data_IF_619868066696
#
_entry.id   IF_619868066696
#
_cell.length_a   1.000
_cell.length_b   1.000
_cell.length_c   1.000
_cell.angle_alpha   90.00
_cell.angle_beta   90.00
_cell.angle_gamma   90.00
#
_symmetry.space_group_name_H-M   'P 1'
#
loop_
_entity.id
_entity.type
_entity.pdbx_description
1 polymer ?
#
# COMPACT_ATOMS: atom_id res chain seq x y z
N UNK A 1 -6.92 -4.98 1.40
CA UNK A 1 -7.93 -5.34 1.42
C UNK A 1 -8.87 -4.63 0.36
N UNK A 2 -9.76 -3.95 1.19
CA UNK A 2 -10.72 -3.08 0.35
C UNK A 2 -10.47 -3.15 -1.53
N UNK A 3 -9.38 -2.69 -1.98
CA UNK A 3 -8.73 -2.81 -2.92
C UNK A 3 -9.29 -3.88 -3.74
N UNK A 4 -8.37 -5.43 -3.49
CA UNK A 4 -8.61 -6.28 -4.34
C UNK A 4 -10.61 -6.62 -4.40
N UNK A 5 -11.08 -6.23 -3.05
CA UNK A 5 -12.39 -6.77 -3.47
C UNK A 5 -13.28 -5.79 -3.93
N UNK A 6 -13.16 -4.58 -4.25
CA UNK A 6 -13.28 -3.44 -5.24
C UNK A 6 -13.10 -4.17 -6.54
N UNK A 7 -11.95 -4.60 -6.65
CA UNK A 7 -11.47 -4.64 -8.27
C UNK A 7 -12.04 -6.15 -8.87
N UNK A 8 -12.22 -6.90 -7.87
CA UNK A 8 -12.26 -8.78 -7.96
C UNK A 8 -14.19 -8.21 -8.15
N UNK A 9 -15.22 -7.56 -7.64
CA UNK A 9 -16.38 -6.86 -7.99
C UNK A 9 -16.77 -6.47 -9.38
N UNK A 10 -15.51 -5.88 -9.77
CA UNK A 10 -15.12 -5.44 -11.55
C UNK A 10 -15.09 -6.27 -12.09
N UNK A 11 -14.92 -7.52 -12.03
CA UNK A 11 -14.12 -8.78 -12.69
C UNK A 11 -12.90 -8.74 -13.26
N UNK A 12 -11.99 -8.04 -12.43
CA UNK A 12 -10.55 -7.46 -12.90
C UNK A 12 -10.26 -9.18 -12.49
N UNK A 13 -9.05 -9.09 -13.15
CA UNK A 13 -8.16 -10.57 -12.64
C UNK A 13 -7.22 -10.22 -11.47
N UNK A 14 -7.23 -9.75 -10.44
CA UNK A 14 -6.24 -9.61 -9.81
C UNK A 14 -6.41 -10.49 -8.37
N UNK A 15 -5.20 -10.71 -7.93
CA UNK A 15 -4.70 -11.64 -6.81
C UNK A 15 -3.84 -10.51 -5.61
N UNK A 16 -4.41 -11.10 -4.68
CA UNK A 16 -3.68 -10.46 -3.23
C UNK A 16 -2.58 -11.37 -2.59
N UNK A 17 -1.76 -11.11 -2.15
CA UNK A 17 -0.66 -11.38 -1.27
C UNK A 17 -0.41 -10.67 -0.22
N UNK A 18 -1.06 -11.81 1.11
CA UNK A 18 -0.95 -11.44 2.15
C UNK A 18 0.32 -11.82 2.60
N UNK A 19 0.93 -10.74 3.52
CA UNK A 19 2.37 -10.32 3.46
C UNK A 19 2.41 -10.39 5.51
N UNK A 20 1.05 -10.22 6.20
CA UNK A 20 1.06 -10.81 7.64
C UNK A 20 0.14 -11.90 8.05
N UNK A 21 0.16 -12.59 9.25
CA UNK A 21 -0.64 -13.95 9.48
C UNK A 21 -2.28 -13.69 9.05
N UNK A 22 -2.63 -12.59 9.41
CA UNK A 22 -4.22 -12.10 9.09
C UNK A 22 -4.14 -11.52 7.94
N UNK A 23 -3.50 -11.25 6.63
CA UNK A 23 -3.88 -11.27 5.29
C UNK A 23 -3.65 -12.52 4.65
N UNK A 24 -2.56 -13.86 5.07
CA UNK A 24 -2.37 -15.05 4.52
C UNK A 24 -3.95 -15.96 4.67
N UNK A 25 -4.32 -15.68 6.13
CA UNK A 25 -5.28 -16.66 6.70
C UNK A 25 -7.18 -15.80 5.65
N UNK A 26 -7.02 -14.74 5.45
CA UNK A 26 -7.65 -14.09 4.67
C UNK A 26 -7.71 -14.56 2.49
N UNK A 27 -6.60 -14.41 1.91
CA UNK A 27 -6.02 -15.31 1.20
C UNK A 27 -5.85 -16.74 0.40
N UNK A 28 -5.28 -17.51 1.52
CA UNK A 28 -4.98 -18.75 2.14
C UNK A 28 -3.56 -18.68 1.05
N UNK A 29 -3.06 -17.44 0.97
CA UNK A 29 -1.41 -17.52 0.02
C UNK A 29 -0.90 -16.56 0.57
N UNK A 30 0.59 -16.31 0.92
CA UNK A 30 1.44 -14.98 1.10
C UNK A 30 2.58 -15.77 2.35
N UNK A 31 3.11 -14.67 3.00
CA UNK A 31 4.56 -15.13 3.38
C UNK A 31 4.03 -14.26 4.77
N UNK A 32 4.74 -14.61 5.67
CA UNK A 32 5.03 -14.11 7.27
C UNK A 32 6.26 -13.37 7.23
N UNK A 33 6.26 -11.76 6.57
CA UNK A 33 7.35 -11.54 6.32
C UNK A 33 7.92 -10.83 7.04
N UNK A 34 7.30 -10.89 8.75
CA UNK A 34 8.49 -10.38 9.49
C UNK A 34 8.89 -11.40 10.31
N UNK A 35 8.58 -13.49 9.92
CA UNK A 35 9.39 -14.25 10.71
C UNK A 35 10.51 -14.73 9.63
N UNK A 36 10.96 -13.52 8.59
CA UNK A 36 11.66 -14.08 7.04
C UNK A 36 13.12 -13.57 7.66
N UNK A 37 13.94 -13.94 7.46
CA UNK A 37 15.90 -13.77 8.27
C UNK A 37 15.79 -12.79 6.89
N UNK A 38 16.16 -11.80 7.00
CA UNK A 38 16.48 -10.67 6.53
C UNK A 38 17.03 -10.67 4.67
N UNK A 39 17.95 -11.68 4.70
CA UNK A 39 18.82 -12.10 3.36
C UNK A 39 17.95 -12.55 2.49
N UNK A 40 16.36 -12.94 3.14
CA UNK A 40 15.42 -13.81 2.00
C UNK A 40 14.34 -13.03 2.16
N UNK A 41 14.38 -11.39 2.62
CA UNK A 41 12.85 -11.23 2.47
C UNK A 41 12.19 -11.19 1.09
N UNK A 42 13.65 -10.04 -0.10
CA UNK A 42 12.87 -9.68 -0.84
C UNK A 42 13.15 -11.17 -2.12
N UNK A 43 13.66 -12.03 -2.02
CA UNK A 43 12.91 -13.83 -2.55
C UNK A 43 11.54 -14.27 -1.89
N UNK A 44 11.26 -14.39 -0.85
CA UNK A 44 9.88 -14.74 -0.22
C UNK A 44 9.13 -14.09 -1.33
N UNK A 45 9.23 -12.78 -1.06
CA UNK A 45 8.43 -11.52 -1.78
C UNK A 45 7.97 -12.27 -4.10
N UNK A 46 9.56 -12.37 -3.68
CA UNK A 46 9.46 -12.43 -5.78
C UNK A 46 8.61 -14.15 -5.57
N UNK A 47 9.33 -14.75 -4.63
CA UNK A 47 8.83 -16.68 -4.75
C UNK A 47 7.13 -16.31 -4.72
N UNK A 48 6.63 -15.69 -4.00
CA UNK A 48 5.31 -15.15 -3.90
C UNK A 48 4.38 -14.70 -5.09
N UNK A 49 5.32 -13.97 -5.77
CA UNK A 49 4.74 -13.73 -6.95
C UNK A 49 4.97 -14.13 -7.99
N UNK A 50 6.13 -14.96 -8.18
CA UNK A 50 6.08 -16.37 -9.02
C UNK A 50 4.90 -17.31 -9.19
N UNK A 51 4.61 -17.33 -7.93
CA UNK A 51 3.24 -18.69 -8.04
C UNK A 51 2.05 -18.39 -8.49
N UNK A 52 1.80 -16.80 -9.25
CA UNK A 52 0.88 -16.16 -9.04
C UNK A 52 0.33 -16.53 -10.31
N UNK A 53 -1.57 -16.69 -11.01
CA UNK A 53 -1.27 -17.07 -12.16
C UNK A 53 -1.03 -16.19 -13.57
N UNK A 54 -0.58 -16.75 -14.67
CA UNK A 54 0.05 -15.96 -15.43
C UNK A 54 -0.57 -15.20 -16.13
N UNK A 55 -2.40 -14.93 -15.95
CA UNK A 55 -3.40 -14.38 -16.59
C UNK A 55 -3.56 -13.10 -15.45
N UNK A 56 -2.71 -12.80 -14.10
CA UNK A 56 -3.16 -12.36 -13.36
C UNK A 56 -3.08 -10.69 -13.73
N UNK A 57 -3.73 -9.95 -13.79
CA UNK A 57 -3.77 -7.85 -14.13
C UNK A 57 -2.91 -7.48 -13.36
N UNK A 58 -3.26 -7.52 -12.19
CA UNK A 58 -2.68 -6.53 -11.04
C UNK A 58 -1.87 -7.57 -9.59
N UNK A 59 -1.10 -7.50 -9.19
CA UNK A 59 -0.67 -8.71 -7.44
C UNK A 59 -0.70 -7.37 -6.74
N UNK A 60 -1.78 -7.56 -5.95
CA UNK A 60 -2.02 -6.53 -4.27
C UNK A 60 -1.08 -7.02 -3.53
N UNK A 61 0.04 -6.65 -3.07
CA UNK A 61 0.52 -6.73 -2.01
C UNK A 61 0.23 -5.91 -1.10
N UNK A 62 0.28 -6.69 0.36
CA UNK A 62 -0.21 -5.94 1.05
C UNK A 62 1.37 -5.68 2.03
N UNK A 63 1.47 -4.33 2.63
CA UNK A 63 2.24 -3.58 3.16
C UNK A 63 2.36 -3.46 4.25
N UNK A 64 4.00 -3.87 5.09
CA UNK A 64 3.87 -3.99 6.29
C UNK A 64 4.69 -2.95 6.98
N UNK A 65 4.39 -3.06 8.61
CA UNK A 65 5.63 -1.51 8.83
C UNK A 65 5.35 -0.48 8.38
N UNK A 66 6.78 0.39 8.25
CA UNK A 66 6.74 1.81 7.92
C UNK A 66 8.26 1.98 7.73
N UNK A 67 8.93 2.77 6.58
CA UNK A 67 10.19 2.93 6.16
C UNK A 67 10.68 4.20 7.18
N UNK A 68 9.83 4.90 8.12
CA UNK A 68 9.67 5.81 9.40
C UNK A 68 9.81 5.10 10.71
N UNK A 69 9.52 3.81 10.85
CA UNK A 69 9.45 3.00 11.90
C UNK A 69 10.96 2.29 12.11
N UNK A 70 11.62 2.70 12.70
CA UNK A 70 13.27 2.30 13.21
C UNK A 70 13.01 0.37 13.30
N UNK A 71 12.22 0.12 14.02
CA UNK A 71 11.73 -1.55 14.11
C UNK A 71 11.52 -2.48 12.85
N UNK A 72 11.11 -1.32 12.19
CA UNK A 72 10.53 -2.20 11.49
C UNK A 72 10.77 -1.91 9.85
N UNK A 73 11.02 -0.63 9.85
CA UNK A 73 11.76 -0.26 8.51
C UNK A 73 12.57 -1.42 7.78
N UNK A 74 13.04 -2.30 7.79
CA UNK A 74 13.79 -3.60 6.94
C UNK A 74 12.68 -3.92 6.83
N UNK A 75 11.75 -4.32 7.04
CA UNK A 75 10.96 -5.29 6.79
C UNK A 75 10.11 -4.36 5.82
N UNK A 76 9.62 -3.20 5.46
CA UNK A 76 9.17 -2.25 4.55
C UNK A 76 9.86 -1.95 3.43
N UNK A 77 11.22 -2.21 3.42
CA UNK A 77 12.33 -1.73 2.64
C UNK A 77 12.58 -3.05 1.62
N UNK A 78 12.56 -4.63 2.28
CA UNK A 78 12.29 -5.64 1.93
C UNK A 78 11.02 -5.87 0.91
N UNK A 79 10.24 -5.58 1.57
CA UNK A 79 8.86 -5.74 0.79
C UNK A 79 8.77 -5.19 -0.46
N UNK A 80 9.46 -3.81 -0.61
CA UNK A 80 9.48 -2.76 -1.76
C UNK A 80 10.20 -3.25 -2.43
N UNK A 81 11.90 -3.81 -2.45
CA UNK A 81 12.35 -4.43 -3.21
C UNK A 81 12.12 -5.85 -3.62
N UNK A 82 11.33 -6.76 -2.99
CA UNK A 82 11.10 -7.76 -3.14
C UNK A 82 9.73 -7.83 -4.37
N UNK A 83 8.96 -6.99 -4.03
CA UNK A 83 7.29 -6.70 -4.87
C UNK A 83 7.56 -5.92 -6.29
N UNK A 84 8.85 -5.18 -6.71
CA UNK A 84 9.21 -4.16 -7.12
C UNK A 84 8.23 -3.61 -7.71
N UNK A 85 7.25 -2.59 -7.32
CA UNK A 85 6.04 -1.98 -7.45
C UNK A 85 6.19 -1.00 -8.47
N UNK A 86 4.79 -1.55 -9.41
CA UNK A 86 4.92 -0.10 -10.47
C UNK A 86 3.78 0.91 -9.84
N UNK A 87 3.01 0.64 -8.86
CA UNK A 87 2.20 1.34 -8.24
C UNK A 87 1.91 1.45 -7.08
N UNK A 88 2.26 2.38 -5.95
CA UNK A 88 1.78 2.35 -4.35
C UNK A 88 0.80 3.12 -4.30
N UNK A 89 0.27 2.69 -3.14
CA UNK A 89 -1.09 3.49 -2.27
C UNK A 89 -0.52 3.55 -0.91
N UNK A 90 -0.64 4.93 -0.81
CA UNK A 90 0.26 5.34 0.50
C UNK A 90 -1.17 5.58 1.85
N UNK A 91 -1.18 4.60 3.08
CA UNK A 91 -1.71 4.41 3.97
C UNK A 91 -1.32 5.68 5.32
N UNK A 92 -2.40 6.03 5.85
CA UNK A 92 -2.08 7.12 6.40
C UNK A 92 -2.72 7.43 8.14
N UNK A 93 -2.86 7.35 9.47
CA UNK A 93 -3.98 7.77 10.34
C UNK A 93 -3.57 9.00 10.27
N UNK A 94 -4.90 10.22 9.90
CA UNK A 94 -4.52 11.19 10.15
C UNK A 94 -4.13 12.01 11.95
N UNK A 95 -3.40 12.81 11.66
CA UNK A 95 -3.14 13.49 13.37
C UNK A 95 -2.16 13.04 13.78
N UNK A 96 -1.87 11.74 13.53
CA UNK A 96 -0.65 10.92 14.46
C UNK A 96 0.39 11.90 14.53
N UNK A 97 1.36 12.83 15.30
CA UNK A 97 2.20 13.15 15.79
C UNK A 97 3.25 12.07 15.86
N UNK A 98 3.32 11.35 16.67
CA UNK A 98 4.55 10.33 17.38
C UNK A 98 4.13 8.54 16.44
N UNK A 99 5.24 8.33 16.00
CA UNK A 99 5.04 6.95 15.70
C UNK A 99 5.02 5.89 17.41
N UNK A 100 5.41 4.13 17.31
CA UNK A 100 5.25 3.32 18.08
C UNK A 100 6.43 3.20 19.19
N UNK A 101 7.28 4.42 18.60
CA UNK A 101 8.93 4.28 19.50
C UNK A 101 9.21 5.91 20.05
N UNK A 102 7.64 6.81 20.01
CA UNK A 102 7.94 7.58 20.23
C UNK A 102 8.54 8.91 19.49
N UNK A 103 9.20 8.64 18.17
CA UNK A 103 9.35 9.58 16.87
C UNK A 103 8.49 10.27 16.41
N UNK A 104 9.18 11.76 16.03
CA UNK A 104 8.03 12.48 15.42
C UNK A 104 7.78 11.98 13.62
N UNK A 105 6.34 12.01 13.66
CA UNK A 105 6.15 11.38 12.20
C UNK A 105 6.66 12.70 11.36
N UNK A 106 7.28 12.15 10.09
CA UNK A 106 7.96 12.99 9.39
C UNK A 106 6.84 13.75 8.38
N UNK A 107 7.63 14.92 7.85
CA UNK A 107 6.18 15.60 6.72
C UNK A 107 5.77 14.76 5.96
N UNK A 108 4.85 14.30 5.32
CA UNK A 108 4.29 13.20 4.67
C UNK A 108 5.23 13.52 3.03
N UNK A 109 5.48 14.83 2.27
CA UNK A 109 6.14 14.93 1.32
C UNK A 109 7.12 14.31 1.28
N UNK A 110 7.94 14.51 2.38
CA UNK A 110 9.00 13.60 2.28
C UNK A 110 8.90 12.62 2.86
N UNK A 111 7.81 11.91 3.06
CA UNK A 111 7.53 10.15 3.08
C UNK A 111 7.13 9.96 1.79
N UNK A 112 6.58 10.55 1.06
CA UNK A 112 6.02 9.92 -0.23
C UNK A 112 7.67 10.07 -1.13
N UNK A 113 8.00 11.04 -0.70
CA UNK A 113 9.43 10.94 -1.84
C UNK A 113 11.01 10.07 -1.23
N UNK A 114 10.30 9.77 0.01
CA UNK A 114 11.81 8.64 0.10
C UNK A 114 11.02 7.45 -0.63
N UNK A 115 9.59 6.83 -0.70
CA UNK A 115 9.41 5.75 -1.26
C UNK A 115 9.63 5.08 -2.60
N UNK A 116 9.30 6.89 -3.39
CA UNK A 116 10.03 6.54 -4.62
C UNK A 116 11.71 6.72 -5.00
N UNK A 117 12.51 7.50 -3.91
CA UNK A 117 14.06 7.59 -4.22
C UNK A 117 14.26 6.39 -4.02
N UNK A 118 14.00 5.11 -3.28
CA UNK A 118 14.62 3.78 -2.99
C UNK A 118 14.36 2.91 -4.16
N UNK A 119 12.89 3.21 -4.97
CA UNK A 119 13.03 2.54 -6.19
C UNK A 119 13.86 3.45 -7.27
N UNK A 120 13.89 4.06 -7.72
CA UNK A 120 14.01 5.09 -8.93
C UNK A 120 16.09 4.41 -9.36
N UNK A 121 16.51 3.67 -8.50
CA UNK A 121 17.55 3.09 -8.90
C UNK A 121 17.43 1.95 -9.73
N UNK A 122 16.32 0.91 -9.69
CA UNK A 122 15.62 0.00 -10.05
C UNK A 122 14.53 -0.03 -10.94
N UNK A 123 13.53 0.61 -10.54
CA UNK A 123 11.96 0.99 -11.55
C UNK A 123 11.74 1.89 -11.46
N UNK A 124 10.99 2.90 -12.23
CA UNK A 124 10.08 3.65 -12.14
C UNK A 124 8.81 3.18 -11.50
N UNK A 125 8.05 3.93 -10.34
CA UNK A 125 7.40 3.63 -9.57
C UNK A 125 6.36 4.95 -9.02
N UNK A 126 4.78 4.65 -8.97
CA UNK A 126 4.52 5.88 -8.33
C UNK A 126 3.50 6.12 -7.43
N UNK A 127 2.86 6.92 -6.87
CA UNK A 127 1.42 6.56 -6.07
C UNK A 127 0.32 6.94 -7.16
N UNK A 128 -0.85 6.35 -6.62
CA UNK A 128 -1.79 6.39 -7.28
C UNK A 128 -2.93 6.40 -6.68
N UNK A 129 -2.58 6.92 -5.00
CA UNK A 129 -3.26 7.69 -4.29
C UNK A 129 -2.98 7.38 -2.79
N UNK A 130 -3.97 7.84 -1.81
CA UNK A 130 -3.62 7.49 -0.48
C UNK A 130 -5.18 6.83 0.20
N UNK A 131 -4.74 5.88 1.51
CA UNK A 131 -5.86 5.51 1.91
C UNK A 131 -5.57 6.03 3.48
N UNK A 132 -6.77 7.13 4.22
CA UNK A 132 -6.99 7.47 5.19
C UNK A 132 -6.94 6.63 6.51
N UNK A 133 -6.81 6.08 7.48
CA UNK A 133 -7.39 5.74 8.49
C UNK A 133 -8.35 6.73 9.23
N UNK A 134 -9.78 6.73 9.16
CA UNK A 134 -10.13 8.22 9.58
C UNK A 134 -11.00 7.87 11.38
N UNK A 135 -10.54 6.43 11.40
CA UNK A 135 -11.40 5.53 12.66
C UNK A 135 -11.97 6.92 14.05
N UNK A 136 -10.86 7.96 14.26
CA UNK A 136 -10.58 8.83 15.32
C UNK A 136 -11.41 10.29 14.79
N UNK A 137 -12.01 10.03 13.83
CA UNK A 137 -12.50 10.91 13.11
C UNK A 137 -14.53 11.23 12.90
N UNK A 138 -14.99 12.13 13.36
CA UNK A 138 -16.94 11.81 12.79
C UNK A 138 -16.43 12.37 11.21
N UNK A 139 -17.66 11.67 10.68
CA UNK A 139 -18.08 11.30 8.72
C UNK A 139 -17.43 12.68 8.32
N UNK A 140 -17.86 14.06 9.13
CA UNK A 140 -17.90 15.13 8.23
C UNK A 140 -16.38 15.64 8.04
N UNK A 141 -15.55 15.44 9.34
CA UNK A 141 -14.36 15.78 9.55
C UNK A 141 -13.18 14.93 8.46
N UNK A 142 -13.91 13.56 8.48
CA UNK A 142 -13.17 12.60 7.82
C UNK A 142 -13.05 12.98 6.34
N UNK A 143 -14.26 13.28 6.07
CA UNK A 143 -14.43 13.54 4.38
C UNK A 143 -13.96 15.11 4.25
N UNK A 144 -13.78 15.99 5.33
CA UNK A 144 -12.96 17.44 5.03
C UNK A 144 -11.40 17.13 5.02
N UNK A 145 -11.45 15.56 5.47
CA UNK A 145 -9.86 15.62 5.95
C UNK A 145 -9.01 14.85 4.46
N UNK A 146 -10.44 14.09 4.37
CA UNK A 146 -10.04 13.40 2.73
C UNK A 146 -9.36 14.38 1.87
N UNK A 147 -10.56 15.51 1.84
CA UNK A 147 -10.76 16.20 0.58
C UNK A 147 -9.38 17.10 0.76
N UNK A 148 -9.32 17.48 1.93
CA UNK A 148 -8.09 18.39 1.90
C UNK A 148 -6.36 18.09 1.48
N UNK A 149 -6.21 16.56 1.62
CA UNK A 149 -4.82 15.98 1.48
C UNK A 149 -5.20 15.57 0.12
N UNK A 150 -6.45 15.36 -0.35
CA UNK A 150 -6.24 15.63 -1.85
C UNK A 150 -5.93 16.69 -2.63
N UNK A 151 -6.48 17.70 -2.55
CA UNK A 151 -6.08 18.70 -2.87
C UNK A 151 -4.52 18.90 -2.84
N UNK A 152 -4.29 18.75 -1.39
CA UNK A 152 -3.00 19.51 -1.13
C UNK A 152 -1.66 18.17 -1.60
N UNK A 153 -2.25 16.70 -2.32
CA UNK A 153 -1.03 16.14 -2.95
C UNK A 153 -1.60 16.24 -4.40
N UNK A 154 -2.74 16.14 -4.88
CA UNK A 154 -2.88 16.32 -6.23
C UNK A 154 -3.29 14.86 -6.66
N UNK A 155 -3.91 13.77 -5.85
CA UNK A 155 -3.63 12.46 -6.41
C UNK A 155 -5.38 11.54 -5.28
N UNK A 156 -5.94 10.94 -5.75
CA UNK A 156 -7.17 10.70 -4.78
C UNK A 156 -7.18 9.90 -3.45
N UNK A 157 -7.67 11.12 -2.43
CA UNK A 157 -7.34 10.08 -0.92
C UNK A 157 -8.88 10.18 -0.38
N UNK A 158 -9.04 8.95 0.26
CA UNK A 158 -9.97 8.41 1.07
C UNK A 158 -10.06 7.94 1.74
N UNK A 159 -11.08 7.13 2.83
CA UNK A 159 -10.92 6.02 3.36
C UNK A 159 -11.59 5.33 3.01
N UNK A 160 -10.78 3.99 2.70
CA UNK A 160 -11.40 3.21 1.86
C UNK A 160 -12.14 2.36 2.53
N UNK A 161 -12.21 1.78 4.13
CA UNK A 161 -13.04 1.39 4.64
C UNK A 161 -14.56 1.78 4.86
N UNK A 162 -14.10 3.73 5.33
CA UNK A 162 -15.85 4.47 5.30
C UNK A 162 -16.13 4.81 4.35
N UNK A 163 -15.74 5.17 3.14
CA UNK A 163 -16.20 5.88 2.21
C UNK A 163 -16.21 4.63 0.82
N UNK A 164 -15.19 3.39 0.99
CA UNK A 164 -15.53 2.82 -0.07
C UNK A 164 -14.38 2.96 -1.68
N UNK A 165 -13.91 4.19 -1.60
CA UNK A 165 -12.78 4.95 -2.00
C UNK A 165 -13.08 4.62 -4.23
N UNK A 166 -14.55 4.95 -4.56
CA UNK A 166 -14.42 4.87 -6.14
C UNK A 166 -13.67 5.80 -6.70
N UNK A 167 -13.43 6.93 -6.92
CA UNK A 167 -12.16 7.70 -7.18
C UNK A 167 -11.01 6.81 -7.22
N UNK A 168 -10.35 6.40 -6.10
CA UNK A 168 -9.07 5.72 -6.09
C UNK A 168 -9.23 4.54 -6.97
N UNK A 169 -10.83 3.79 -6.57
CA UNK A 169 -10.11 2.30 -7.06
C UNK A 169 -10.49 2.65 -8.90
N UNK A 170 -11.17 3.83 -9.46
CA UNK A 170 -11.28 3.96 -10.69
C UNK A 170 -9.79 4.77 -11.28
N UNK A 171 -8.98 5.00 -10.42
CA UNK A 171 -7.72 5.40 -10.65
C UNK A 171 -6.98 4.45 -10.93
N UNK A 172 -6.52 2.93 -9.77
CA UNK A 172 -6.15 1.99 -10.24
C UNK A 172 -6.37 1.19 -11.28
N UNK A 173 -7.43 0.68 -11.27
CA UNK A 173 -8.09 0.31 -12.54
C UNK A 173 -7.76 1.35 -14.57
N UNK A 174 -7.65 2.65 -14.27
CA UNK A 174 -7.34 3.02 -15.43
C UNK A 174 -5.55 3.08 -15.28
N UNK A 175 -5.29 3.54 -14.52
CA UNK A 175 -3.48 2.43 -14.44
C UNK A 175 -3.38 1.23 -14.83
N UNK A 176 -3.88 0.37 -14.28
CA UNK A 176 -3.94 -1.17 -15.40
C UNK A 176 -4.15 -1.12 -16.28
N UNK A 177 -4.80 -0.55 -16.93
CA UNK A 177 -5.70 -0.62 -18.53
C UNK A 177 -4.47 0.56 -19.44
N UNK A 178 -3.93 1.27 -19.06
CA UNK A 178 -2.64 2.11 -19.44
C UNK A 178 -1.51 1.55 -19.39
N UNK A 179 -0.99 0.50 -18.68
CA UNK A 179 0.05 -0.24 -18.42
C UNK A 179 0.01 -1.36 -19.50
N UNK A 180 -1.01 -1.60 -19.87
CA UNK A 180 -1.12 -3.42 -20.46
C UNK A 180 -0.87 -2.97 -21.73
#
# INVERSE_FOLDING_TARGET
WEIFEALKKRNRKVEFVGTGQTGILLSGKGVPIDAVVSDFLAGETEHCLNQLPGDTELALVEGQGALNNMLYSSVTLGLIHGSMPDFMVFTHEPGRELDCADHPFPDMKKMLQIHIDIMKPFKESTFLGMNYLTLKLHDDLAMETCNSARDRYGMPVTDLVRFGGRELINTIENAMDEWS
#
